data_IF_769687035896
#
_entry.id   IF_769687035896
#
_cell.length_a   1.000
_cell.length_b   1.000
_cell.length_c   1.000
_cell.angle_alpha   90.00
_cell.angle_beta   90.00
_cell.angle_gamma   90.00
#
_symmetry.space_group_name_H-M   'P 1'
#
loop_
_entity.id
_entity.type
_entity.pdbx_description
1 polymer ?
#
# COMPACT_ATOMS: atom_id res chain seq x y z
N UNK A 1 0.04 -5.41 62.82
CA UNK A 1 0.90 -4.99 61.73
C UNK A 1 0.02 -4.56 60.75
N UNK A 2 -0.58 -2.86 60.88
CA UNK A 2 -1.46 -2.19 60.06
C UNK A 2 -1.46 -1.96 58.71
N UNK A 3 -1.99 -2.73 57.57
CA UNK A 3 -1.45 -2.22 56.13
C UNK A 3 -2.08 -1.16 56.09
N UNK A 4 -1.04 -0.45 55.93
CA UNK A 4 -1.72 1.02 54.94
C UNK A 4 -1.90 1.34 53.64
N UNK A 5 -3.25 0.69 53.24
CA UNK A 5 -3.69 0.83 51.77
C UNK A 5 -3.88 2.31 51.44
N UNK A 6 -2.69 3.41 51.69
CA UNK A 6 -3.02 4.53 50.58
C UNK A 6 -3.67 4.55 49.65
N UNK A 7 -5.00 4.89 49.65
CA UNK A 7 -6.22 4.94 48.57
C UNK A 7 -5.57 6.23 48.04
N UNK A 8 -4.86 6.26 46.76
CA UNK A 8 -4.69 7.41 45.88
C UNK A 8 -6.20 7.44 44.86
N UNK A 9 -6.69 8.38 45.59
CA UNK A 9 -7.37 9.19 45.06
C UNK A 9 -7.26 10.04 43.79
N UNK A 10 -7.10 9.25 42.63
CA UNK A 10 -7.02 10.06 41.26
C UNK A 10 -8.03 11.51 41.09
N UNK A 11 -7.42 12.42 41.05
CA UNK A 11 -8.27 13.19 40.82
C UNK A 11 -8.94 13.63 39.39
N UNK A 12 -10.66 13.47 39.52
CA UNK A 12 -11.23 12.88 37.97
C UNK A 12 -10.51 14.37 37.22
N UNK A 13 -10.32 14.93 37.51
CA UNK A 13 -9.89 16.26 36.42
C UNK A 13 -8.57 15.83 35.94
N UNK A 14 -7.82 15.13 36.51
CA UNK A 14 -6.93 14.53 35.93
C UNK A 14 -7.00 13.43 34.78
N UNK A 15 -7.96 12.71 35.47
CA UNK A 15 -7.95 11.26 34.70
C UNK A 15 -9.03 12.70 33.20
N UNK A 16 -9.74 12.60 33.84
CA UNK A 16 -10.49 13.54 32.54
C UNK A 16 -9.39 14.28 31.49
N UNK A 17 -8.31 15.01 31.67
CA UNK A 17 -7.44 15.24 31.30
C UNK A 17 -6.41 14.53 30.11
N UNK A 18 -6.25 13.15 30.70
CA UNK A 18 -5.42 12.21 30.45
C UNK A 18 -6.26 11.84 29.15
N UNK A 19 -7.40 11.47 29.71
CA UNK A 19 -8.50 10.67 28.66
C UNK A 19 -8.57 11.92 27.13
N UNK A 20 -8.54 13.09 27.07
CA UNK A 20 -8.88 13.70 26.60
C UNK A 20 -7.76 13.77 25.52
N UNK A 21 -6.51 14.11 26.32
CA UNK A 21 -5.17 14.18 25.39
C UNK A 21 -4.64 12.62 25.04
N UNK A 22 -4.81 11.60 25.52
CA UNK A 22 -5.20 9.89 24.32
C UNK A 22 -6.16 9.86 23.16
N UNK A 23 -7.31 10.88 23.89
CA UNK A 23 -8.05 10.61 22.51
C UNK A 23 -7.36 11.54 21.21
N UNK A 24 -7.16 12.77 21.79
CA UNK A 24 -6.28 13.54 20.89
C UNK A 24 -5.60 13.33 20.17
N UNK A 25 -4.66 12.49 20.65
CA UNK A 25 -3.06 11.45 20.22
C UNK A 25 -3.85 10.75 19.73
N UNK A 26 -4.99 9.41 19.59
CA UNK A 26 -4.85 8.63 18.85
C UNK A 26 -5.49 9.24 17.58
N UNK A 27 -6.57 10.46 17.53
CA UNK A 27 -7.25 10.91 16.53
C UNK A 27 -6.12 11.85 15.34
N UNK A 28 -4.96 12.02 16.22
CA UNK A 28 -3.79 12.80 15.02
C UNK A 28 -3.56 11.97 14.51
N UNK A 29 -3.05 10.51 15.06
CA UNK A 29 -2.72 9.38 14.34
C UNK A 29 -3.13 8.72 13.73
N UNK A 30 -4.42 8.86 13.74
CA UNK A 30 -5.87 7.61 12.45
C UNK A 30 -5.87 8.85 11.43
N UNK A 31 -5.53 9.97 11.18
CA UNK A 31 -5.66 10.64 9.72
C UNK A 31 -4.40 10.14 8.97
N UNK A 32 -5.53 10.10 7.90
CA UNK A 32 -5.04 9.05 6.71
C UNK A 32 -4.89 10.48 5.82
N UNK A 33 -4.29 10.22 4.30
CA UNK A 33 -4.45 11.08 3.16
C UNK A 33 -5.13 10.33 1.94
N UNK A 34 -5.71 10.64 1.59
CA UNK A 34 -6.49 9.69 -0.10
C UNK A 34 -7.88 10.26 0.19
N UNK A 35 -9.14 9.88 -0.38
CA UNK A 35 -8.62 8.22 -0.69
C UNK A 35 -7.76 8.41 -2.38
N UNK A 36 -6.98 7.26 -2.85
CA UNK A 36 -6.12 7.57 -4.05
C UNK A 36 -6.23 6.22 -4.94
N UNK A 37 -6.54 6.08 -5.97
CA UNK A 37 -7.35 5.42 -6.95
C UNK A 37 -5.57 5.14 -7.30
N UNK A 38 -5.15 3.53 -7.46
CA UNK A 38 -4.18 2.66 -7.62
C UNK A 38 -4.33 1.84 -9.02
N UNK A 39 -3.04 2.25 -9.77
CA UNK A 39 -2.94 1.98 -10.76
C UNK A 39 -1.62 1.18 -10.77
N UNK A 40 -1.58 -0.11 -11.82
CA UNK A 40 0.11 -0.93 -11.80
C UNK A 40 0.51 -1.15 -13.39
N UNK A 41 1.69 -0.60 -13.23
CA UNK A 41 2.38 -0.62 -14.69
C UNK A 41 3.30 -1.66 -14.47
N UNK A 42 3.58 -2.87 -15.84
CA UNK A 42 4.37 -3.96 -15.33
C UNK A 42 5.12 -4.02 -17.09
N UNK A 43 6.73 -3.90 -16.91
CA UNK A 43 7.78 -3.52 -17.57
C UNK A 43 8.26 -4.96 -17.39
N UNK A 44 7.99 -6.10 -17.34
CA UNK A 44 8.43 -7.68 -17.06
C UNK A 44 7.12 -8.27 -18.01
N UNK A 45 8.30 -9.71 -18.24
CA UNK A 45 7.54 -10.77 -19.28
C UNK A 45 6.38 -11.46 -18.92
N UNK A 46 6.35 -11.42 -17.29
CA UNK A 46 5.66 -12.58 -15.86
C UNK A 46 4.41 -11.35 -15.98
N UNK A 47 3.16 -11.61 -16.01
CA UNK A 47 1.94 -10.85 -15.43
C UNK A 47 2.08 -10.76 -14.06
N UNK A 48 1.23 -9.63 -12.95
CA UNK A 48 1.09 -9.96 -11.90
C UNK A 48 0.46 -10.28 -11.80
N UNK A 49 -0.26 -11.51 -11.31
CA UNK A 49 -1.63 -12.17 -10.82
C UNK A 49 -2.78 -10.89 -9.88
N UNK A 50 -1.98 -10.68 -8.76
CA UNK A 50 -2.52 -9.79 -7.61
C UNK A 50 -1.12 -9.29 -7.00
N UNK A 51 -1.35 -7.98 -6.85
CA UNK A 51 -0.83 -7.35 -6.03
C UNK A 51 -1.42 -6.28 -4.75
N UNK A 52 -1.13 -6.23 -3.55
CA UNK A 52 -1.65 -6.04 -2.68
C UNK A 52 -0.92 -4.91 -1.52
N UNK A 53 -0.76 -4.05 -1.31
CA UNK A 53 -0.14 -2.89 -0.47
C UNK A 53 -0.65 -2.98 0.76
N UNK A 54 0.18 -3.10 2.09
CA UNK A 54 -0.43 -3.00 3.11
C UNK A 54 -1.84 -3.60 3.65
N UNK A 55 -2.30 -4.15 2.66
CA UNK A 55 -3.65 -5.14 2.95
C UNK A 55 -4.36 -4.71 2.03
N UNK A 56 -4.67 -3.85 1.68
CA UNK A 56 -5.29 -3.03 0.25
C UNK A 56 -4.69 -4.01 -1.20
N UNK A 57 -5.93 -4.57 -1.74
CA UNK A 57 -6.14 -5.30 -2.99
C UNK A 57 -5.94 -4.61 -4.32
N UNK A 58 -5.08 -4.19 -4.60
CA UNK A 58 -4.46 -3.14 -5.80
C UNK A 58 -4.74 -4.13 -7.55
N UNK A 59 -5.35 -5.08 -7.57
CA UNK A 59 -5.40 -5.63 -8.77
C UNK A 59 -4.36 -6.17 -9.50
N UNK A 60 -4.70 -6.78 -10.89
CA UNK A 60 -3.81 -7.34 -11.42
C UNK A 60 -3.06 -6.81 -12.79
N UNK A 61 -1.75 -7.05 -13.09
CA UNK A 61 -1.26 -6.33 -14.12
C UNK A 61 -0.88 -7.15 -15.22
N UNK A 62 -1.54 -7.14 -16.78
CA UNK A 62 -0.23 -7.91 -17.34
C UNK A 62 0.68 -8.14 -17.60
N UNK A 63 1.26 -8.64 -18.44
CA UNK A 63 2.87 -9.07 -18.81
C UNK A 63 2.94 -7.68 -19.75
N UNK A 64 4.14 -7.10 -19.75
CA UNK A 64 4.46 -5.96 -21.09
C UNK A 64 4.07 -6.32 -22.32
N UNK A 65 4.65 -7.80 -23.05
CA UNK A 65 3.71 -8.37 -24.10
C UNK A 65 2.42 -7.69 -24.65
N UNK A 66 1.71 -7.79 -23.07
CA UNK A 66 -0.23 -7.34 -23.27
C UNK A 66 -0.08 -6.07 -23.05
N UNK A 67 0.90 -5.17 -23.33
CA UNK A 67 0.64 -3.97 -22.93
C UNK A 67 1.02 -3.32 -21.42
N UNK A 68 1.39 -4.40 -20.58
CA UNK A 68 1.57 -4.19 -19.17
C UNK A 68 1.52 -3.38 -18.71
N UNK A 69 -0.44 -2.83 -18.73
CA UNK A 69 -1.71 -2.31 -17.83
C UNK A 69 -1.96 -2.81 -16.83
N UNK A 70 -2.90 -2.25 -15.82
CA UNK A 70 -3.65 -3.03 -14.79
C UNK A 70 -4.81 -2.07 -14.80
N UNK A 71 -5.54 -2.39 -14.34
CA UNK A 71 -6.92 -1.58 -14.06
C UNK A 71 -7.00 -0.63 -13.12
N UNK A 72 -7.38 0.34 -12.67
CA UNK A 72 -7.61 1.34 -11.94
C UNK A 72 -8.67 1.01 -10.63
N UNK A 73 -7.94 1.01 -9.51
CA UNK A 73 -8.84 0.34 -8.25
C UNK A 73 -8.72 1.30 -7.26
N UNK A 74 -9.84 1.44 -6.64
CA UNK A 74 -10.28 2.69 -6.06
C UNK A 74 -10.88 1.87 -4.52
N UNK A 75 -10.16 2.34 -3.35
CA UNK A 75 -9.56 3.81 -2.85
C UNK A 75 -8.41 3.60 -1.91
N UNK A 76 -7.24 3.55 -2.10
CA UNK A 76 -6.60 3.58 -0.78
C UNK A 76 -6.28 4.79 0.01
N UNK A 77 -6.29 4.82 1.26
CA UNK A 77 -6.02 5.76 2.23
C UNK A 77 -4.56 5.22 2.57
N UNK A 78 -3.65 6.46 3.06
CA UNK A 78 -1.79 6.31 3.27
C UNK A 78 -2.03 6.97 4.44
N UNK A 79 -2.00 6.64 5.77
CA UNK A 79 -1.64 6.71 6.83
C UNK A 79 -0.87 8.39 7.01
N UNK A 80 -1.15 9.05 7.94
CA UNK A 80 0.08 10.25 7.49
C UNK A 80 1.28 10.02 7.98
N UNK A 81 2.02 10.14 7.73
CA UNK A 81 3.80 9.71 7.87
C UNK A 81 4.19 8.67 7.94
N UNK A 82 3.63 7.51 7.28
CA UNK A 82 3.87 6.53 6.41
C UNK A 82 5.05 6.43 5.19
N UNK A 83 5.84 5.63 5.85
CA UNK A 83 7.61 5.79 4.99
C UNK A 83 7.69 4.97 4.22
N UNK A 84 7.05 3.52 4.17
CA UNK A 84 7.27 2.31 2.96
C UNK A 84 5.76 1.85 3.38
N UNK A 85 5.36 1.05 2.83
CA UNK A 85 4.35 0.18 2.01
C UNK A 85 4.92 -1.12 2.61
N UNK A 86 4.53 -2.43 2.81
CA UNK A 86 4.54 -3.93 2.76
C UNK A 86 3.70 -3.85 1.08
N UNK A 87 4.51 -4.27 0.47
CA UNK A 87 3.64 -5.08 -1.29
C UNK A 87 3.64 -6.26 -1.06
N UNK A 88 2.60 -7.15 -1.50
CA UNK A 88 2.80 -8.32 -1.34
C UNK A 88 2.81 -8.89 -2.94
N UNK A 89 3.56 -9.76 -3.99
CA UNK A 89 3.10 -9.56 -4.95
C UNK A 89 2.80 -11.32 -5.34
N UNK A 90 1.55 -11.51 -6.22
CA UNK A 90 1.15 -12.81 -6.79
C UNK A 90 1.73 -13.02 -8.18
N UNK A 91 2.45 -13.75 -8.59
CA UNK A 91 2.39 -14.21 -10.33
C UNK A 91 1.44 -14.55 -10.78
N UNK A 92 1.06 -14.17 -12.24
CA UNK A 92 0.77 -15.00 -13.17
C UNK A 92 1.60 -16.83 -12.90
N UNK A 93 1.13 -18.10 -13.12
CA UNK A 93 1.41 -19.04 -13.61
C UNK A 93 2.50 -19.34 -14.70
N UNK A 94 2.99 -19.48 -14.94
CA UNK A 94 3.81 -20.07 -16.37
C UNK A 94 2.92 -20.96 -16.46
N UNK A 95 3.17 -21.54 -18.42
CA UNK A 95 2.49 -22.93 -18.70
C UNK A 95 3.39 -24.10 -18.26
N UNK A 96 4.81 -23.89 -18.00
CA UNK A 96 5.35 -25.12 -17.60
C UNK A 96 5.15 -25.08 -15.88
N UNK A 97 4.96 -23.92 -14.78
CA UNK A 97 3.98 -24.47 -13.51
C UNK A 97 3.02 -24.82 -13.44
N UNK A 98 1.99 -23.97 -14.24
CA UNK A 98 0.96 -24.71 -14.62
C UNK A 98 0.87 -26.40 -14.59
N UNK A 99 1.05 -26.85 -15.80
CA UNK A 99 1.77 -27.89 -15.96
C UNK A 99 1.72 -28.94 -15.04
N UNK A 100 2.83 -28.47 -14.39
CA UNK A 100 3.59 -28.98 -12.88
C UNK A 100 2.55 -28.89 -11.76
N UNK A 101 1.25 -28.15 -12.02
CA UNK A 101 0.67 -28.01 -10.64
C UNK A 101 1.23 -27.04 -9.78
N UNK A 102 2.58 -26.47 -9.97
CA UNK A 102 3.06 -25.78 -8.92
C UNK A 102 2.52 -24.41 -8.37
N UNK A 103 2.39 -24.19 -6.99
CA UNK A 103 1.89 -22.57 -7.00
C UNK A 103 2.52 -21.52 -7.15
N UNK A 104 1.46 -20.25 -7.34
CA UNK A 104 2.16 -19.32 -8.05
C UNK A 104 3.17 -18.80 -7.31
N UNK A 105 4.47 -17.76 -7.80
CA UNK A 105 5.08 -16.97 -7.00
C UNK A 105 5.07 -16.43 -6.14
N UNK A 106 5.24 -16.17 -4.94
CA UNK A 106 4.63 -14.64 -3.99
C UNK A 106 5.95 -14.07 -3.70
N UNK A 107 6.18 -12.53 -4.10
CA UNK A 107 7.32 -11.68 -3.50
C UNK A 107 6.35 -11.28 -1.75
N UNK A 108 7.37 -10.32 -1.28
CA UNK A 108 6.91 -9.21 0.00
C UNK A 108 8.38 -8.53 -0.48
N UNK A 109 7.98 -7.24 -1.02
CA UNK A 109 8.70 -5.94 -0.47
C UNK A 109 8.32 -4.87 0.34
N UNK A 110 9.08 -3.98 0.44
CA UNK A 110 9.16 -2.96 1.09
C UNK A 110 9.32 -1.64 0.00
N UNK A 111 8.32 -0.93 -0.57
CA UNK A 111 8.16 0.18 -1.34
C UNK A 111 8.06 1.50 -0.59
N UNK A 112 9.03 2.26 -1.08
CA UNK A 112 8.84 3.78 -0.39
C UNK A 112 7.74 4.58 -0.61
N UNK A 113 7.21 5.02 0.19
CA UNK A 113 6.12 6.29 -0.10
C UNK A 113 6.18 7.15 -0.62
N UNK A 114 5.48 7.59 -1.88
CA UNK A 114 6.25 8.66 -2.94
C UNK A 114 5.49 9.88 -2.15
N UNK A 115 6.09 11.20 -2.09
CA UNK A 115 5.49 12.26 -2.00
C UNK A 115 3.79 12.57 -2.33
N UNK A 116 3.40 13.31 -1.58
CA UNK A 116 2.00 13.10 -1.96
C UNK A 116 1.45 14.71 -1.60
N UNK A 117 1.59 15.48 -2.71
CA UNK A 117 1.79 16.95 -2.80
C UNK A 117 -0.08 16.88 -2.62
N UNK A 118 -0.81 16.28 -3.25
CA UNK A 118 -2.92 16.29 -2.91
C UNK A 118 -3.24 15.19 -2.26
N UNK A 119 -3.48 15.76 -0.87
CA UNK A 119 -4.03 15.11 0.36
C UNK A 119 -5.20 14.20 0.19
N UNK A 120 -6.16 14.71 -0.69
CA UNK A 120 -7.34 14.34 -0.88
C UNK A 120 -7.70 13.66 -2.09
N UNK A 121 -6.61 13.61 -3.09
CA UNK A 121 -6.94 13.59 -4.76
C UNK A 121 -5.80 12.70 -5.72
N UNK A 122 -6.06 12.27 -6.81
CA UNK A 122 -5.01 11.80 -7.29
C UNK A 122 -4.57 10.00 -7.61
N UNK A 123 -3.83 9.69 -8.02
CA UNK A 123 -3.19 8.80 -8.47
C UNK A 123 -2.05 8.00 -7.51
N UNK A 124 -1.64 6.78 -7.70
CA UNK A 124 -0.76 6.22 -6.59
C UNK A 124 -0.43 4.89 -7.92
N UNK A 125 0.74 5.49 -8.91
CA UNK A 125 0.82 4.56 -10.07
C UNK A 125 2.22 3.39 -9.30
N UNK A 126 2.08 2.01 -9.14
CA UNK A 126 2.90 0.95 -8.98
C UNK A 126 3.42 0.23 -10.48
N UNK A 127 5.37 0.73 -10.24
CA UNK A 127 5.53 0.12 -11.50
C UNK A 127 6.73 -1.17 -11.13
N UNK A 128 6.21 -2.17 -11.97
CA UNK A 128 6.77 -3.30 -11.69
C UNK A 128 8.14 -3.16 -12.98
N UNK A 129 8.96 -3.38 -12.56
CA UNK A 129 10.49 -3.16 -12.83
C UNK A 129 10.90 -4.72 -13.28
N UNK A 130 12.12 -4.68 -14.30
CA UNK A 130 13.03 -5.52 -14.37
C UNK A 130 13.89 -6.14 -13.26
N UNK A 131 14.47 -6.80 -12.93
CA UNK A 131 15.27 -7.45 -11.65
C UNK A 131 14.33 -7.07 -10.23
N UNK A 132 12.96 -7.10 -9.95
CA UNK A 132 12.06 -7.46 -9.13
C UNK A 132 11.80 -5.83 -8.24
N UNK A 133 12.68 -4.86 -9.13
CA UNK A 133 12.41 -3.65 -8.34
C UNK A 133 10.98 -3.02 -8.96
N UNK A 134 10.39 -2.11 -8.06
CA UNK A 134 9.24 -1.40 -7.26
C UNK A 134 9.13 -0.28 -7.32
N UNK A 135 8.82 0.72 -8.04
CA UNK A 135 8.55 1.86 -7.91
C UNK A 135 7.60 2.82 -7.49
N UNK A 136 6.93 3.25 -6.49
CA UNK A 136 5.47 4.11 -6.11
C UNK A 136 5.90 5.42 -7.04
N UNK A 137 4.46 5.75 -7.34
CA UNK A 137 4.54 7.44 -7.76
C UNK A 137 2.92 8.07 -7.61
N UNK A 138 3.16 9.24 -6.63
CA UNK A 138 1.62 10.01 -6.96
C UNK A 138 1.73 10.66 -8.57
N UNK A 139 0.37 10.34 -9.33
CA UNK A 139 -0.03 11.53 -10.27
C UNK A 139 -1.34 12.28 -10.27
N UNK A 140 -1.51 13.20 -10.37
CA UNK A 140 -2.79 14.06 -10.67
C UNK A 140 -3.53 13.18 -12.04
N UNK A 141 -3.00 13.03 -12.47
CA UNK A 141 -3.53 11.90 -13.79
C UNK A 141 -2.89 10.52 -14.34
N UNK A 142 -3.94 9.48 -14.32
CA UNK A 142 -3.06 8.40 -14.54
C UNK A 142 -2.07 8.82 -16.36
N UNK A 143 -0.65 7.87 -15.94
CA UNK A 143 -0.05 8.52 -16.82
C UNK A 143 -0.19 6.78 -17.99
N UNK A 144 0.20 7.28 -19.08
CA UNK A 144 0.35 5.63 -19.88
C UNK A 144 1.31 4.57 -19.65
N UNK A 145 1.95 3.87 -19.78
CA UNK A 145 2.57 3.00 -19.52
C UNK A 145 3.81 3.24 -20.97
N UNK A 146 5.19 3.51 -20.30
CA UNK A 146 6.07 3.95 -20.99
C UNK A 146 6.83 3.15 -22.09
N UNK A 147 5.95 1.98 -22.29
CA UNK A 147 6.57 0.94 -23.40
C UNK A 147 6.21 1.46 -24.50
N UNK A 148 6.86 1.45 -25.63
CA UNK A 148 7.09 1.30 -27.36
C UNK A 148 6.34 -0.22 -27.45
N UNK A 149 5.36 -0.19 -28.09
CA UNK A 149 5.40 -1.15 -29.30
C UNK A 149 6.71 -1.64 -29.53
N UNK A 150 6.84 -2.64 -29.32
CA UNK A 150 8.41 -3.28 -29.49
C UNK A 150 9.66 -3.19 -28.95
N UNK A 151 9.88 -2.95 -27.59
CA UNK A 151 10.87 -2.84 -26.58
C UNK A 151 11.00 -4.17 -25.91
#
# INVERSE_FOLDING_TARGET
MSNLIRRMTLNPLAIATLLVGAAWWVRAQTRADGPYRVVGFNYTDRGVYSFVVDGFGAGSVHARQFGGGGGTVCCMSVPRGKKTWHVRITYDLTPDEDTRNQAPEVIETDVAVPALPNRHDGYIEFHFLPGRQIEARWVAYPTMPRMRAGD
#
